data_IF_049003560761
#
_entry.id   IF_049003560761
#
_cell.length_a   1.000
_cell.length_b   1.000
_cell.length_c   1.000
_cell.angle_alpha   90.00
_cell.angle_beta   90.00
_cell.angle_gamma   90.00
#
_symmetry.space_group_name_H-M   'P 1'
#
loop_
_entity.id
_entity.type
_entity.pdbx_description
1 polymer ?
#
# COMPACT_ATOMS: atom_id res chain seq x y z
N UNK A 1 -4.85 -2.04 10.85
CA UNK A 1 -3.93 -2.53 9.59
C UNK A 1 -3.18 -2.18 9.05
N UNK A 2 -1.96 -2.37 8.97
CA UNK A 2 -0.92 -1.66 8.20
C UNK A 2 0.02 -2.71 7.33
N UNK A 3 0.14 -2.65 5.97
CA UNK A 3 0.79 -3.44 5.54
C UNK A 3 1.85 -2.61 4.74
N UNK A 4 2.92 -3.50 4.98
CA UNK A 4 4.41 -2.47 4.18
C UNK A 4 5.17 -3.25 3.15
N UNK A 5 6.03 -2.61 2.50
CA UNK A 5 7.04 -3.07 1.52
C UNK A 5 8.26 -3.89 2.72
N UNK A 6 8.13 -4.74 2.57
CA UNK A 6 9.45 -5.64 3.55
C UNK A 6 11.30 -4.56 3.30
N UNK A 7 10.94 -4.01 2.45
CA UNK A 7 12.38 -2.69 2.37
C UNK A 7 12.22 -1.67 3.10
N UNK A 8 11.24 -1.07 3.68
CA UNK A 8 10.95 -0.15 4.85
C UNK A 8 11.62 -0.63 5.93
N UNK A 9 11.92 -1.59 6.03
CA UNK A 9 12.80 -1.42 7.87
C UNK A 9 14.25 -1.39 7.50
N UNK A 10 14.72 -1.53 6.27
CA UNK A 10 16.38 -0.98 6.05
C UNK A 10 16.50 -0.10 5.54
N UNK A 11 15.47 0.71 4.56
CA UNK A 11 15.43 2.11 3.91
C UNK A 11 15.25 3.67 4.75
N UNK A 12 13.93 2.81 5.62
CA UNK A 12 13.31 4.02 6.34
C UNK A 12 13.46 3.47 8.17
N UNK A 13 14.60 3.12 8.53
CA UNK A 13 14.68 2.73 9.62
C UNK A 13 14.00 3.55 10.57
N UNK A 14 13.73 4.62 10.77
CA UNK A 14 13.21 5.64 11.80
C UNK A 14 11.35 5.73 11.56
N UNK A 15 11.04 5.49 10.06
CA UNK A 15 9.46 5.49 9.75
C UNK A 15 8.99 3.99 10.52
N UNK A 16 9.66 2.90 9.95
CA UNK A 16 9.58 1.36 10.17
C UNK A 16 9.31 1.04 11.86
N UNK A 17 10.12 1.87 12.69
CA UNK A 17 9.94 2.17 14.12
C UNK A 17 8.69 2.59 14.73
N UNK A 18 8.89 4.02 14.23
CA UNK A 18 7.45 4.61 14.41
C UNK A 18 6.48 4.02 14.14
N UNK A 19 5.91 3.42 12.96
CA UNK A 19 4.93 2.57 12.62
C UNK A 19 4.68 1.72 13.92
N UNK A 20 5.92 1.10 14.17
CA UNK A 20 5.64 -0.17 15.29
C UNK A 20 5.18 0.45 16.87
N UNK A 21 5.43 1.62 16.70
CA UNK A 21 4.91 2.31 18.24
C UNK A 21 3.46 2.58 18.07
N UNK A 22 2.79 2.79 16.65
CA UNK A 22 1.53 3.52 16.62
C UNK A 22 0.73 2.05 16.43
N UNK A 23 1.09 0.57 16.25
CA UNK A 23 0.98 -0.23 16.21
C UNK A 23 1.37 -1.75 16.01
N UNK A 24 0.57 -2.63 16.62
CA UNK A 24 1.10 -4.19 16.55
C UNK A 24 0.64 -4.62 15.54
N UNK A 25 -0.25 -4.08 14.40
CA UNK A 25 -0.94 -5.10 13.54
C UNK A 25 -0.04 -4.65 11.72
N UNK A 26 1.49 -4.80 12.10
CA UNK A 26 1.78 -4.51 10.81
C UNK A 26 2.24 -5.86 9.95
N UNK A 27 2.30 -6.10 9.13
CA UNK A 27 2.23 -6.73 8.40
C UNK A 27 3.43 -6.60 7.08
N UNK A 28 4.88 -7.24 6.89
CA UNK A 28 5.64 -6.80 5.82
C UNK A 28 5.30 -8.12 4.39
N UNK A 29 5.42 -7.20 3.47
CA UNK A 29 5.58 -8.23 1.97
C UNK A 29 6.92 -7.95 0.95
N UNK A 30 7.52 -8.59 0.38
CA UNK A 30 7.98 -8.23 -0.97
C UNK A 30 7.32 -8.35 -1.91
N UNK A 31 7.17 -7.85 -3.08
CA UNK A 31 6.97 -8.09 -4.15
C UNK A 31 7.71 -8.73 -5.59
N UNK A 32 8.51 -8.68 -5.19
CA UNK A 32 9.66 -9.19 -5.43
C UNK A 32 9.82 -11.14 -5.59
N UNK A 33 9.07 -11.16 -4.33
CA UNK A 33 9.62 -12.54 -4.20
C UNK A 33 7.65 -13.19 -4.10
N UNK A 34 6.85 -12.22 -3.58
CA UNK A 34 5.83 -12.64 -3.59
C UNK A 34 4.81 -11.73 -4.72
N UNK A 35 3.98 -12.92 -5.59
CA UNK A 35 3.46 -12.35 -6.76
C UNK A 35 2.29 -11.50 -5.88
N UNK A 36 1.69 -10.88 -6.33
CA UNK A 36 0.33 -9.33 -5.87
C UNK A 36 -1.15 -9.95 -5.81
N UNK A 37 -1.05 -11.15 -6.42
CA UNK A 37 -2.48 -11.84 -6.46
C UNK A 37 -2.62 -12.69 -5.12
N UNK A 38 -1.46 -13.22 -4.48
CA UNK A 38 -1.48 -13.66 -3.64
C UNK A 38 -1.36 -12.66 -1.87
N UNK A 39 -1.18 -11.87 -2.43
CA UNK A 39 -1.30 -11.02 -1.66
C UNK A 39 -2.74 -10.31 -1.59
N UNK A 40 -3.35 -9.99 -2.88
CA UNK A 40 -4.63 -9.63 -2.38
C UNK A 40 -5.56 -10.51 -2.03
N UNK A 41 -5.25 -11.84 -2.52
CA UNK A 41 -6.67 -13.20 -1.71
C UNK A 41 -6.08 -13.59 0.07
N UNK A 42 -5.04 -12.71 0.28
CA UNK A 42 -4.80 -12.80 1.54
C UNK A 42 -5.43 -11.89 2.30
N UNK A 43 -5.33 -10.44 2.04
CA UNK A 43 -5.66 -9.11 1.73
C UNK A 43 -7.49 -9.64 2.13
N UNK A 44 -7.49 -9.76 1.22
CA UNK A 44 -9.69 -10.33 0.71
C UNK A 44 -10.32 -11.11 2.13
N UNK A 45 -9.15 -12.13 2.44
CA UNK A 45 -9.33 -13.18 3.25
C UNK A 45 -9.50 -12.51 4.75
N UNK A 46 -8.82 -11.71 4.87
CA UNK A 46 -8.70 -10.78 6.13
C UNK A 46 -10.10 -9.46 6.24
N UNK A 47 -10.48 -8.77 5.47
CA UNK A 47 -11.23 -8.08 5.32
C UNK A 47 -12.68 -8.72 5.20
N UNK A 48 -13.03 -9.95 4.44
CA UNK A 48 -14.06 -10.52 4.73
C UNK A 48 -14.69 -10.80 6.21
N UNK A 49 -13.27 -11.57 6.66
CA UNK A 49 -13.77 -11.76 8.50
C UNK A 49 -14.07 -10.77 9.20
N UNK A 50 -14.62 -9.60 8.53
CA UNK A 50 -14.37 -8.10 9.41
C UNK A 50 -13.70 -7.68 10.48
N UNK A 51 -12.60 -8.31 10.59
CA UNK A 51 -11.29 -7.98 11.50
C UNK A 51 -10.50 -6.98 11.13
N UNK A 52 -11.20 -5.95 10.46
CA UNK A 52 -10.22 -4.63 9.89
C UNK A 52 -11.38 -3.44 9.45
N UNK A 53 -11.16 -2.21 10.12
CA UNK A 53 -11.82 -1.14 10.20
C UNK A 53 -10.62 0.43 9.18
N UNK A 54 -9.73 -0.43 9.14
CA UNK A 54 -8.49 0.57 8.42
C UNK A 54 -7.75 -0.39 7.87
N UNK A 55 -7.27 -0.11 6.51
CA UNK A 55 -6.35 -0.27 6.00
C UNK A 55 -5.92 0.13 4.91
N UNK A 56 -4.00 0.62 6.09
CA UNK A 56 -2.82 0.95 5.25
C UNK A 56 -1.90 0.76 4.97
N UNK A 57 -1.70 1.20 3.91
CA UNK A 57 -0.22 0.34 3.09
C UNK A 57 0.65 2.23 3.03
N UNK A 58 2.11 1.44 3.46
CA UNK A 58 3.31 1.96 3.46
C UNK A 58 4.19 1.90 2.47
N UNK A 59 4.51 1.97 1.72
CA UNK A 59 5.99 1.82 0.58
C UNK A 59 7.05 2.76 0.72
N UNK A 60 8.42 2.06 0.48
CA UNK A 60 9.06 2.98 -0.32
C UNK A 60 9.17 3.40 -1.78
N UNK A 61 9.11 5.03 -1.55
CA UNK A 61 8.84 5.71 -2.72
C UNK A 61 10.11 5.52 -4.20
N UNK A 62 9.69 5.84 -5.32
CA UNK A 62 10.37 5.08 -6.26
C UNK A 62 10.27 3.67 -6.22
N UNK A 63 10.15 2.91 -5.89
CA UNK A 63 10.34 1.48 -5.56
C UNK A 63 9.61 0.58 -6.65
N UNK A 64 10.03 0.31 -7.73
CA UNK A 64 9.22 -0.11 -8.37
C UNK A 64 8.58 -1.69 -8.21
N UNK A 65 8.75 -2.47 -7.32
CA UNK A 65 8.32 -3.16 -6.56
C UNK A 65 7.45 -3.05 -5.36
N UNK A 66 7.78 -1.82 -4.42
CA UNK A 66 6.94 -1.69 -3.82
C UNK A 66 5.46 -1.31 -3.75
N UNK A 67 5.79 -0.07 -4.73
CA UNK A 67 4.72 0.85 -5.51
C UNK A 67 3.27 0.01 -6.11
N UNK A 68 3.45 -1.60 -6.57
CA UNK A 68 2.98 -2.55 -6.88
C UNK A 68 1.92 -2.48 -5.63
N UNK A 69 2.20 -2.65 -3.76
CA UNK A 69 1.55 -2.61 -3.01
C UNK A 69 -0.05 -1.94 -2.95
N UNK A 70 0.05 -0.51 -3.67
CA UNK A 70 -0.81 0.23 -3.47
C UNK A 70 -1.96 -0.35 -4.75
N UNK A 71 -1.48 -0.97 -5.25
CA UNK A 71 -2.26 -1.37 -6.56
C UNK A 71 -3.70 -2.26 -6.36
N UNK A 72 -3.21 -2.73 -4.86
CA UNK A 72 -3.94 -3.85 -3.89
C UNK A 72 -5.50 -3.51 -4.17
N UNK A 73 -5.48 -2.10 -3.57
CA UNK A 73 -6.62 -1.59 -3.47
C UNK A 73 -7.97 -1.61 -4.17
N UNK A 74 -7.43 -1.71 -5.62
CA UNK A 74 -8.07 -1.41 -6.82
C UNK A 74 -8.63 -2.42 -6.97
N UNK A 75 -8.00 -3.96 -6.97
CA UNK A 75 -7.74 -5.33 -7.05
C UNK A 75 -9.38 -5.73 -6.35
N UNK A 76 -8.78 -5.28 -4.51
CA UNK A 76 -9.97 -5.51 -3.85
C UNK A 76 -11.31 -4.96 -4.10
N UNK A 77 -11.24 -3.42 -4.26
CA UNK A 77 -12.57 -2.78 -4.77
C UNK A 77 -13.41 -3.81 -5.54
N UNK A 78 -12.55 -4.51 -6.79
CA UNK A 78 -13.13 -5.06 -7.86
C UNK A 78 -13.91 -6.76 -7.09
N UNK A 79 -13.40 -6.53 -6.72
CA UNK A 79 -14.01 -8.52 -5.71
C UNK A 79 -14.82 -8.19 -4.44
N UNK A 80 -14.92 -7.06 -3.77
CA UNK A 80 -15.73 -7.17 -2.81
C UNK A 80 -16.04 -5.60 -1.81
N UNK A 81 -17.18 -5.33 -1.56
CA UNK A 81 -17.56 -4.46 -1.37
C UNK A 81 -16.69 -3.44 -0.12
N UNK A 82 -16.05 -2.16 -0.26
CA UNK A 82 -15.19 -1.64 1.06
C UNK A 82 -15.57 -0.56 1.24
N UNK A 83 -16.85 -0.67 1.27
CA UNK A 83 -17.58 0.90 1.92
C UNK A 83 -17.01 1.50 3.51
N UNK A 84 -17.09 0.15 4.47
CA UNK A 84 -16.97 0.22 5.85
C UNK A 84 -15.48 0.46 5.89
N UNK A 85 -14.57 0.24 5.04
CA UNK A 85 -12.80 0.21 5.51
C UNK A 85 -12.62 1.29 5.08
N UNK A 86 -11.43 2.09 5.54
CA UNK A 86 -10.92 3.51 5.77
C UNK A 86 -9.57 2.88 4.95
N UNK A 87 -9.26 3.22 3.80
CA UNK A 87 -8.24 2.80 3.21
C UNK A 87 -7.32 4.48 2.90
N UNK A 88 -5.92 4.13 3.73
CA UNK A 88 -4.67 5.45 3.76
C UNK A 88 -3.65 4.52 2.72
N UNK A 89 -2.97 5.79 2.13
CA UNK A 89 -1.78 5.06 1.01
C UNK A 89 -0.63 5.85 1.50
N UNK A 90 0.47 5.47 1.87
CA UNK A 90 1.30 6.70 2.25
C UNK A 90 2.76 5.72 1.28
N UNK A 91 3.56 6.61 1.15
CA UNK A 91 4.86 6.50 0.72
C UNK A 91 5.69 7.13 1.95
N UNK A 92 7.22 6.57 2.07
CA UNK A 92 8.32 7.15 2.56
C UNK A 92 9.37 7.28 1.73
N UNK A 93 9.50 8.80 2.68
CA UNK A 93 10.89 9.81 1.60
C UNK A 93 11.67 10.11 2.52
N UNK A 94 12.89 10.89 2.31
CA UNK A 94 13.56 11.48 3.45
C UNK A 94 13.07 12.34 4.05
N UNK A 95 12.19 13.07 3.67
CA UNK A 95 11.39 14.05 4.72
C UNK A 95 10.39 13.12 5.73
N UNK A 96 9.59 11.98 5.35
CA UNK A 96 9.15 11.50 6.41
C UNK A 96 7.88 10.81 5.17
N UNK A 97 6.50 10.72 6.19
CA UNK A 97 5.59 9.79 5.16
C UNK A 97 4.65 10.75 4.30
N UNK A 98 4.60 10.96 3.12
CA UNK A 98 3.76 11.32 2.35
C UNK A 98 2.48 10.71 1.92
N UNK A 99 1.00 11.13 2.20
CA UNK A 99 -0.04 10.41 1.78
C UNK A 99 -0.72 10.70 0.64
N UNK A 100 -0.48 9.67 -0.06
CA UNK A 100 -1.21 9.91 -1.84
C UNK A 100 -2.40 9.06 -2.23
N UNK A 101 -3.27 9.82 -2.72
CA UNK A 101 -4.94 10.16 -2.99
C UNK A 101 -4.74 8.77 -4.02
N UNK A 102 -5.92 8.00 -3.90
CA UNK A 102 -6.03 7.01 -4.84
C UNK A 102 -5.81 7.03 -6.23
N UNK A 103 -6.36 8.57 -6.57
CA UNK A 103 -6.74 9.11 -8.30
C UNK A 103 -4.69 8.91 -8.55
N UNK A 104 -3.62 9.17 -7.65
CA UNK A 104 -2.10 9.35 -7.98
C UNK A 104 -1.78 7.62 -8.37
N UNK A 105 -2.51 7.30 -7.32
CA UNK A 105 -2.16 5.30 -7.35
C UNK A 105 -2.60 4.77 -8.73
N UNK A 106 -3.86 5.52 -9.60
CA UNK A 106 -4.34 5.06 -10.45
C UNK A 106 -4.04 5.48 -11.55
N UNK A 107 -3.39 6.69 -11.66
CA UNK A 107 -2.78 7.58 -12.65
C UNK A 107 -1.25 6.33 -12.67
N UNK A 108 -0.81 5.65 -12.01
CA UNK A 108 0.84 5.66 -11.74
C UNK A 108 0.64 4.44 -12.79
N UNK A 109 0.01 3.58 -12.70
CA UNK A 109 -0.53 2.34 -13.69
C UNK A 109 -0.81 3.12 -15.19
N UNK A 110 -0.86 4.18 -15.43
CA UNK A 110 -1.76 4.42 -16.77
C UNK A 110 -1.10 5.60 -17.33
N UNK A 111 0.36 4.92 -17.83
CA UNK A 111 1.32 5.86 -18.60
C UNK A 111 0.89 6.94 -19.49
N UNK A 112 0.13 6.14 -20.55
CA UNK A 112 -0.27 7.33 -21.42
C UNK A 112 -1.64 8.40 -20.42
N UNK A 113 -2.41 7.89 -20.00
CA UNK A 113 -2.61 9.38 -19.30
C UNK A 113 -1.56 10.26 -18.39
N UNK A 114 -0.74 9.76 -17.54
CA UNK A 114 0.15 10.19 -17.15
C UNK A 114 0.93 10.90 -17.89
N UNK A 115 1.54 10.99 -18.92
CA UNK A 115 1.74 11.68 -20.43
C UNK A 115 0.95 12.98 -20.47
N UNK A 116 -0.06 13.01 -20.98
CA UNK A 116 -1.09 13.84 -20.85
C UNK A 116 -0.72 15.02 -19.93
N UNK A 117 -0.59 14.67 -18.70
CA UNK A 117 -0.15 16.03 -17.90
C UNK A 117 1.28 16.36 -17.92
N UNK A 118 2.15 16.08 -18.98
CA UNK A 118 3.31 16.97 -18.78
C UNK A 118 3.54 17.82 -19.34
N UNK A 119 2.48 18.52 -19.64
CA UNK A 119 2.08 19.85 -20.58
C UNK A 119 1.51 20.83 -20.08
#
# INVERSE_FOLDING_TARGET
MIIIGSCLEYMFPKIYNELNEISENIYDVCLEDTHLNMVITKIAGMVARKKCKELTFVTVDKSPHCVQLHYVVKELENIMDLKDIKIKNYVATSDGLIEIPIEVIGLSKNLAKLKEKLN
#
